data_IF_373319568001
#
_entry.id   IF_373319568001
#
_cell.length_a   1.000
_cell.length_b   1.000
_cell.length_c   1.000
_cell.angle_alpha   90.00
_cell.angle_beta   90.00
_cell.angle_gamma   90.00
#
_symmetry.space_group_name_H-M   'P 1'
#
loop_
_entity.id
_entity.type
_entity.pdbx_description
1 polymer ?
#
# COMPACT_ATOMS: atom_id res chain seq x y z
N UNK A 1 -16.51 20.24 9.93
CA UNK A 1 -16.62 18.72 9.86
C UNK A 1 -15.37 18.53 10.81
N UNK A 2 -16.11 17.28 11.14
CA UNK A 2 -15.31 16.64 11.90
C UNK A 2 -14.25 15.75 10.93
N UNK A 3 -13.36 15.72 10.83
CA UNK A 3 -12.30 14.46 10.25
C UNK A 3 -12.66 13.86 11.32
N UNK A 4 -13.32 12.60 10.41
CA UNK A 4 -13.97 11.17 10.95
C UNK A 4 -12.73 10.39 11.21
N UNK A 5 -12.78 10.26 12.81
CA UNK A 5 -11.54 9.98 13.40
C UNK A 5 -10.99 8.28 13.04
N UNK A 6 -11.51 8.46 11.48
CA UNK A 6 -10.80 6.91 10.45
C UNK A 6 -10.08 7.37 9.14
N UNK A 7 -9.99 8.80 9.17
CA UNK A 7 -8.89 9.28 7.91
C UNK A 7 -7.77 9.38 9.01
N UNK A 8 -6.71 9.01 8.08
CA UNK A 8 -4.87 9.52 8.32
C UNK A 8 -4.62 9.72 7.53
N UNK A 9 -3.96 11.10 7.83
CA UNK A 9 -3.07 11.87 7.16
C UNK A 9 -1.87 11.64 7.49
N UNK A 10 -1.18 11.04 6.54
CA UNK A 10 0.27 10.75 6.72
C UNK A 10 1.22 11.41 5.82
N UNK A 11 1.97 12.49 6.24
CA UNK A 11 2.81 13.45 5.96
C UNK A 11 3.98 13.87 5.96
N UNK A 12 5.15 13.89 5.59
CA UNK A 12 6.15 14.89 5.18
C UNK A 12 6.18 16.30 5.32
N UNK A 13 7.15 17.07 4.70
CA UNK A 13 7.32 18.50 4.67
C UNK A 13 6.56 18.52 3.59
N UNK A 14 6.31 18.15 2.59
CA UNK A 14 5.81 18.26 0.90
C UNK A 14 5.02 17.27 0.49
N UNK A 15 4.84 15.96 1.24
CA UNK A 15 3.65 15.51 0.37
C UNK A 15 3.42 14.87 1.35
N UNK A 16 1.57 14.26 0.99
CA UNK A 16 0.73 13.19 1.87
C UNK A 16 0.23 12.64 1.00
N UNK A 17 -0.12 11.12 1.89
CA UNK A 17 -0.87 10.03 2.05
C UNK A 17 -1.78 9.95 2.53
N UNK A 18 -3.43 10.11 2.23
CA UNK A 18 -4.63 9.87 2.58
C UNK A 18 -5.35 8.57 2.55
N UNK A 19 -5.18 8.09 4.20
CA UNK A 19 -5.98 6.51 4.60
C UNK A 19 -7.27 7.04 5.03
N UNK A 20 -7.87 5.99 4.95
CA UNK A 20 -9.30 5.68 5.67
C UNK A 20 -8.72 4.27 6.14
N UNK A 21 -8.71 4.43 7.29
CA UNK A 21 -9.19 2.81 7.93
C UNK A 21 -10.31 2.38 9.45
N UNK A 22 -11.33 1.91 8.77
CA UNK A 22 -12.48 1.88 9.61
C UNK A 22 -12.78 0.23 9.94
N UNK A 23 -12.45 0.04 11.54
CA UNK A 23 -12.87 -0.91 11.76
C UNK A 23 -13.97 -1.96 10.90
N UNK A 24 -13.47 -3.18 10.63
CA UNK A 24 -14.38 -4.23 10.07
C UNK A 24 -14.53 -3.81 8.68
N UNK A 25 -13.89 -2.55 8.02
CA UNK A 25 -13.97 -2.54 6.80
C UNK A 25 -12.11 -2.82 5.87
N UNK A 26 -12.25 -2.74 4.62
CA UNK A 26 -11.12 -2.49 3.72
C UNK A 26 -10.61 -1.13 3.95
N UNK A 27 -9.22 -1.39 4.26
CA UNK A 27 -8.57 -0.11 4.73
C UNK A 27 -8.29 0.74 2.77
N UNK A 28 -8.49 2.26 2.84
CA UNK A 28 -8.75 2.75 1.18
C UNK A 28 -7.40 3.71 1.11
N UNK A 29 -6.79 3.85 0.31
CA UNK A 29 -6.18 4.55 -0.13
C UNK A 29 -6.95 5.65 -1.15
N UNK A 30 -6.84 7.08 -0.56
CA UNK A 30 -7.77 8.10 -1.73
C UNK A 30 -6.76 9.26 -1.88
N UNK A 31 -5.49 9.61 -1.31
CA UNK A 31 -4.42 10.67 -1.89
C UNK A 31 -3.17 10.29 -1.71
N UNK A 32 -2.62 10.60 -2.88
CA UNK A 32 -0.99 10.66 -2.55
C UNK A 32 -0.46 11.49 -3.56
N UNK A 33 0.08 12.84 -3.03
CA UNK A 33 0.77 13.70 -3.75
C UNK A 33 1.20 15.09 -3.04
N UNK A 34 1.19 16.19 -3.34
CA UNK A 34 1.45 17.51 -2.60
C UNK A 34 0.54 17.59 -1.46
N UNK A 35 1.62 18.14 -0.16
CA UNK A 35 1.43 18.19 1.21
C UNK A 35 -0.39 18.50 1.34
N UNK A 36 -1.21 18.28 1.87
CA UNK A 36 -1.94 19.37 1.95
C UNK A 36 -2.74 18.84 3.72
N UNK A 37 -3.40 19.85 4.02
CA UNK A 37 -3.57 20.73 5.77
C UNK A 37 -4.84 19.27 5.63
N UNK A 38 -4.76 19.28 7.50
CA UNK A 38 -5.88 18.20 7.90
C UNK A 38 -7.39 18.87 7.76
N UNK A 39 -7.91 20.46 7.59
CA UNK A 39 -9.20 21.17 7.39
C UNK A 39 -9.38 20.48 6.05
N UNK A 40 -8.47 20.21 5.05
CA UNK A 40 -8.81 19.78 3.59
C UNK A 40 -8.94 18.48 2.72
N UNK A 41 -8.95 17.95 4.05
CA UNK A 41 -9.22 16.26 3.85
C UNK A 41 -11.08 16.21 2.92
N UNK A 42 -11.62 17.11 3.33
CA UNK A 42 -13.25 16.61 3.09
C UNK A 42 -12.86 17.15 1.37
N UNK A 43 -12.59 18.60 0.99
CA UNK A 43 -11.89 18.93 -0.21
C UNK A 43 -11.38 17.89 -1.17
N UNK A 44 -10.63 17.13 -0.44
CA UNK A 44 -9.97 15.90 -1.33
C UNK A 44 -11.15 14.91 -2.01
N UNK A 45 -12.01 14.60 -1.01
CA UNK A 45 -13.12 13.76 -1.56
C UNK A 45 -14.05 14.24 -1.91
N UNK A 46 -13.75 15.41 -2.08
CA UNK A 46 -15.50 16.51 -2.82
C UNK A 46 -14.72 16.67 -4.73
N UNK A 47 -13.45 16.45 -4.66
CA UNK A 47 -12.52 16.98 -5.92
C UNK A 47 -12.20 15.15 -6.58
N UNK A 48 -11.73 15.30 -8.09
CA UNK A 48 -11.39 14.58 -8.86
C UNK A 48 -9.74 14.20 -8.04
N UNK A 49 -9.05 14.70 -7.51
CA UNK A 49 -7.98 13.82 -7.02
C UNK A 49 -7.99 13.04 -6.51
N UNK A 50 -8.96 12.74 -5.12
CA UNK A 50 -9.54 11.40 -4.80
C UNK A 50 -9.53 10.32 -5.84
N UNK A 51 -9.13 9.00 -5.06
CA UNK A 51 -9.18 7.93 -5.73
C UNK A 51 -9.55 6.99 -5.07
N UNK A 52 -10.67 5.64 -4.83
CA UNK A 52 -10.95 4.84 -3.69
C UNK A 52 -10.24 3.49 -3.67
N UNK A 53 -9.05 3.27 -3.90
CA UNK A 53 -8.44 2.03 -3.54
C UNK A 53 -8.29 1.16 -2.40
N UNK A 54 -8.45 0.07 -2.50
CA UNK A 54 -7.51 -1.01 -1.46
C UNK A 54 -6.19 -0.47 -1.32
N UNK A 55 -6.07 -0.43 0.34
CA UNK A 55 -4.71 -0.07 0.15
C UNK A 55 -3.78 -1.27 0.08
N UNK A 56 -4.13 -2.66 0.38
CA UNK A 56 -3.85 -4.36 0.44
C UNK A 56 -4.58 -4.75 -0.59
N UNK A 57 -5.09 -5.03 -1.60
CA UNK A 57 -5.89 -5.93 -1.85
C UNK A 57 -5.30 -7.35 -2.08
N UNK A 58 -5.86 -8.36 -1.46
CA UNK A 58 -5.63 -9.73 -1.48
C UNK A 58 -6.87 -10.39 -2.42
N UNK A 59 -6.13 -11.40 -2.91
CA UNK A 59 -7.43 -12.38 -3.76
C UNK A 59 -8.29 -12.93 -2.77
N UNK A 60 -9.50 -13.19 -3.95
CA UNK A 60 -11.04 -13.66 -3.07
C UNK A 60 -11.69 -13.16 -3.11
N UNK A 61 -11.95 -11.82 -3.18
CA UNK A 61 -12.21 -10.92 -2.54
C UNK A 61 -12.97 -10.24 -3.89
N UNK A 62 -13.74 -9.09 -4.14
CA UNK A 62 -14.52 -8.76 -5.66
C UNK A 62 -13.94 -7.29 -5.74
N UNK A 63 -12.21 -7.80 -5.96
CA UNK A 63 -11.44 -6.58 -6.39
C UNK A 63 -10.76 -6.81 -7.76
N UNK A 64 -11.07 -6.19 -9.13
CA UNK A 64 -10.20 -6.60 -9.74
C UNK A 64 -9.05 -5.92 -10.10
N UNK A 65 -8.84 -5.25 -9.01
CA UNK A 65 -7.28 -4.33 -9.03
C UNK A 65 -5.78 -5.83 -9.49
N UNK A 66 -4.54 -5.69 -9.41
CA UNK A 66 -3.61 -6.39 -9.16
C UNK A 66 -3.60 -6.65 -7.64
N UNK A 67 -3.33 -7.82 -7.37
CA UNK A 67 -3.55 -7.95 -6.20
C UNK A 67 -2.01 -8.35 -5.20
N UNK A 68 -1.89 -7.26 -4.07
CA UNK A 68 -0.84 -7.59 -2.60
C UNK A 68 -1.01 -8.63 -2.60
N UNK A 69 -2.06 -9.46 -2.41
CA UNK A 69 -1.62 -10.47 -1.25
C UNK A 69 -2.09 -11.75 -2.14
N UNK A 70 -1.85 -13.17 -1.92
CA UNK A 70 -2.38 -14.11 -2.38
C UNK A 70 -1.74 -15.55 -1.32
N UNK A 71 -2.88 -16.22 -0.71
CA UNK A 71 -2.56 -17.22 -0.41
C UNK A 71 -3.42 -18.36 -0.37
N UNK A 72 -2.81 -19.66 0.14
CA UNK A 72 -3.89 -20.56 0.41
C UNK A 72 -3.87 -20.62 2.12
N UNK A 73 -5.04 -20.82 2.03
CA UNK A 73 -5.04 -21.13 4.17
C UNK A 73 -5.25 -23.05 3.98
N UNK A 74 -4.68 -23.31 5.45
CA UNK A 74 -4.57 -24.36 5.67
C UNK A 74 -5.64 -25.97 5.07
N UNK A 75 -6.98 -25.08 5.00
CA UNK A 75 -7.85 -26.11 4.40
C UNK A 75 -8.26 -26.05 2.68
N UNK A 76 -7.16 -25.07 2.29
CA UNK A 76 -6.88 -25.37 1.21
C UNK A 76 -7.77 -24.07 0.28
N UNK A 77 -8.77 -23.52 0.89
CA UNK A 77 -9.62 -22.44 0.64
C UNK A 77 -8.43 -21.09 0.41
N UNK A 78 -8.84 -20.21 -0.70
CA UNK A 78 -8.07 -19.10 -1.49
C UNK A 78 -8.60 -18.00 -1.11
N UNK A 79 -9.46 -17.43 -0.47
CA UNK A 79 -10.12 -16.38 -0.67
C UNK A 79 -9.70 -15.84 1.03
N UNK A 80 -9.00 -14.38 0.30
CA UNK A 80 -8.46 -13.86 1.87
C UNK A 80 -9.45 -12.20 2.14
N UNK A 81 -10.24 -11.96 2.91
CA UNK A 81 -11.09 -10.72 3.28
C UNK A 81 -10.06 -10.06 4.27
N UNK A 82 -9.70 -9.21 4.16
CA UNK A 82 -8.90 -8.24 5.02
C UNK A 82 -9.53 -7.39 4.83
N UNK A 83 -10.10 -7.01 6.54
CA UNK A 83 -10.87 -6.06 7.62
C UNK A 83 -9.74 -5.41 8.49
N UNK A 84 -9.59 -3.89 8.71
CA UNK A 84 -8.94 -3.38 9.62
C UNK A 84 -9.57 -3.69 11.20
N UNK A 85 -8.53 -4.39 11.71
CA UNK A 85 -8.61 -4.46 13.32
C UNK A 85 -8.81 -3.37 13.94
N UNK A 86 -7.17 -2.71 14.02
CA UNK A 86 -7.12 -1.61 14.73
C UNK A 86 -5.72 -0.64 14.15
N UNK A 87 -5.90 0.62 14.26
CA UNK A 87 -4.63 1.65 14.03
C UNK A 87 -4.10 2.13 15.00
N UNK A 88 -3.07 2.28 14.90
CA UNK A 88 -1.75 2.96 15.77
C UNK A 88 -0.74 4.04 15.22
N UNK A 89 -0.81 5.30 15.91
CA UNK A 89 -0.02 6.02 15.33
C UNK A 89 0.90 6.32 16.55
N UNK A 90 2.18 6.53 15.98
CA UNK A 90 3.42 7.17 17.34
C UNK A 90 4.32 8.14 16.49
N UNK A 91 5.16 8.38 17.19
CA UNK A 91 6.29 9.27 16.98
C UNK A 91 7.44 8.57 17.23
N UNK A 92 8.22 7.91 16.43
CA UNK A 92 9.68 7.95 16.47
C UNK A 92 10.87 8.59 16.21
N UNK A 93 12.09 9.38 16.89
CA UNK A 93 12.87 10.34 16.62
C UNK A 93 12.63 11.13 14.98
N UNK A 94 13.00 11.10 14.27
CA UNK A 94 12.69 11.91 13.34
C UNK A 94 11.11 11.86 12.33
N UNK A 95 10.59 10.18 12.79
CA UNK A 95 9.19 9.91 11.97
C UNK A 95 8.13 10.04 12.71
N UNK A 96 7.01 9.99 11.94
CA UNK A 96 5.81 9.34 11.89
C UNK A 96 5.51 7.94 11.88
N UNK A 97 5.13 7.41 12.71
CA UNK A 97 4.43 5.62 12.03
C UNK A 97 3.26 5.65 11.92
N UNK A 98 2.71 4.93 11.26
CA UNK A 98 1.47 4.30 10.82
C UNK A 98 1.13 3.26 10.42
N UNK A 99 0.96 2.08 11.75
CA UNK A 99 0.58 0.84 11.58
C UNK A 99 -1.12 0.43 11.41
N UNK A 100 -1.47 -0.04 10.61
CA UNK A 100 -2.66 -0.58 10.03
C UNK A 100 -2.88 -1.92 10.58
N UNK A 101 -2.85 -2.94 11.19
CA UNK A 101 -3.54 -4.19 11.44
C UNK A 101 -4.90 -4.35 10.76
N UNK A 102 -4.92 -5.43 9.57
CA UNK A 102 -6.19 -5.87 8.72
C UNK A 102 -5.78 -7.34 9.71
N UNK A 103 -6.73 -7.93 9.64
CA UNK A 103 -7.67 -9.29 9.85
C UNK A 103 -8.65 -9.69 9.24
N UNK A 104 -8.59 -10.96 8.42
CA UNK A 104 -8.91 -11.90 7.64
C UNK A 104 -10.01 -12.32 8.65
N UNK A 105 -11.36 -11.86 7.94
CA UNK A 105 -12.87 -12.04 8.82
C UNK A 105 -12.83 -13.40 8.52
N UNK A 106 -12.68 -14.84 8.72
CA UNK A 106 -12.68 -16.77 8.83
C UNK A 106 -11.89 -16.22 9.32
N UNK A 107 -10.09 -16.57 8.92
CA UNK A 107 -8.86 -17.42 9.38
C UNK A 107 -8.31 -16.34 10.23
N UNK A 108 -7.88 -16.69 11.42
CA UNK A 108 -6.70 -16.38 12.32
C UNK A 108 -5.41 -15.75 11.36
N UNK A 109 -5.32 -14.88 9.88
CA UNK A 109 -4.27 -14.56 9.43
C UNK A 109 -4.28 -13.15 9.82
N UNK A 110 -3.16 -12.26 9.92
CA UNK A 110 -2.81 -11.07 9.61
C UNK A 110 -2.01 -10.69 8.65
N UNK A 111 -2.52 -9.24 8.18
CA UNK A 111 -1.51 -8.40 7.75
C UNK A 111 -1.19 -6.92 8.64
N UNK A 112 -0.04 -6.28 8.63
CA UNK A 112 0.13 -5.26 9.21
C UNK A 112 0.41 -4.45 8.49
N UNK A 113 0.15 -3.31 7.72
CA UNK A 113 0.50 -2.29 6.81
C UNK A 113 1.39 -1.38 8.14
N UNK A 114 2.83 -0.48 7.49
CA UNK A 114 3.51 0.06 8.21
C UNK A 114 3.71 1.19 7.15
N UNK A 115 3.34 2.63 8.11
CA UNK A 115 4.16 3.87 6.85
C UNK A 115 4.97 4.57 7.63
N UNK A 116 5.95 4.90 7.50
CA UNK A 116 7.17 5.97 7.98
C UNK A 116 6.70 7.06 7.44
N UNK A 117 6.62 8.06 8.01
CA UNK A 117 6.69 9.29 7.22
C UNK A 117 8.10 10.12 7.84
N UNK A 118 8.61 10.37 7.40
CA UNK A 118 9.98 11.10 7.80
C UNK A 118 9.82 12.76 7.74
N UNK A 119 10.49 13.52 9.11
CA UNK A 119 10.01 14.87 9.33
C UNK A 119 11.00 15.67 8.60
N UNK A 120 12.11 15.13 8.07
CA UNK A 120 13.26 15.82 7.84
C UNK A 120 13.23 15.71 6.04
N UNK A 121 12.37 14.92 5.48
CA UNK A 121 12.50 14.61 3.79
C UNK A 121 11.38 14.14 3.51
N UNK A 122 11.02 14.19 1.86
CA UNK A 122 9.80 13.42 1.47
C UNK A 122 9.72 11.83 1.58
N UNK A 123 10.49 11.77 2.12
CA UNK A 123 10.35 9.85 2.16
C UNK A 123 9.13 9.45 3.06
N UNK A 124 8.06 8.54 2.09
CA UNK A 124 7.24 7.96 3.24
C UNK A 124 7.69 5.98 2.55
N UNK A 125 8.35 5.66 4.01
CA UNK A 125 8.92 4.67 4.31
C UNK A 125 7.78 3.53 3.93
N UNK A 126 7.43 2.06 3.22
CA UNK A 126 6.24 1.53 3.77
C UNK A 126 7.30 0.25 3.63
N UNK A 127 6.35 -0.78 4.71
CA UNK A 127 6.40 -2.73 4.98
C UNK A 127 5.48 -3.10 5.42
N UNK A 128 5.17 -4.50 4.60
CA UNK A 128 4.18 -5.06 5.58
C UNK A 128 4.77 -6.34 6.39
N UNK A 129 4.15 -6.86 7.34
CA UNK A 129 3.91 -7.98 7.94
C UNK A 129 3.16 -8.70 8.19
N UNK A 130 3.26 -10.16 7.22
CA UNK A 130 2.18 -10.71 7.72
C UNK A 130 2.34 -11.76 8.80
N UNK A 131 1.34 -12.50 9.71
CA UNK A 131 1.42 -13.34 10.81
C UNK A 131 0.03 -14.52 10.40
N UNK A 132 0.83 -16.18 10.30
CA UNK A 132 -0.45 -16.79 10.72
C UNK A 132 -0.44 -17.69 11.76
N UNK A 133 -1.84 -17.41 12.01
CA UNK A 133 -2.32 -17.96 13.55
C UNK A 133 -3.18 -19.23 13.69
N UNK A 134 -3.01 -19.86 12.13
CA UNK A 134 -4.19 -21.29 12.05
C UNK A 134 -3.07 -22.13 12.34
N UNK A 135 -3.90 -23.46 12.70
CA UNK A 135 -3.22 -24.70 12.98
C UNK A 135 -2.62 -25.43 12.09
N UNK A 136 -2.52 -24.95 10.66
CA UNK A 136 -2.09 -25.60 9.28
C UNK A 136 -1.18 -24.47 9.19
N UNK A 137 0.15 -24.29 8.18
CA UNK A 137 0.47 -23.46 7.61
C UNK A 137 -0.14 -23.26 6.43
N UNK A 138 -0.05 -22.33 5.78
CA UNK A 138 -0.74 -21.22 4.56
C UNK A 138 0.12 -21.33 3.67
N UNK A 139 0.00 -21.50 2.43
CA UNK A 139 1.01 -21.53 1.23
C UNK A 139 0.81 -19.81 0.66
N UNK A 140 1.82 -19.33 0.71
CA UNK A 140 1.82 -17.70 0.09
C UNK A 140 2.31 -17.48 -1.03
N UNK A 141 1.56 -17.55 -2.37
CA UNK A 141 2.15 -17.34 -3.67
C UNK A 141 2.29 -15.89 -3.82
N UNK A 142 1.88 -14.87 -3.32
CA UNK A 142 2.48 -13.26 -3.67
C UNK A 142 2.52 -12.64 -2.62
N UNK A 143 3.49 -11.82 -2.05
CA UNK A 143 3.37 -10.58 -0.76
C UNK A 143 3.79 -9.21 -1.32
N UNK A 144 3.31 -8.70 -1.75
CA UNK A 144 4.15 -7.41 -1.75
C UNK A 144 3.83 -6.40 -0.65
N UNK A 145 5.53 -5.57 -0.84
CA UNK A 145 5.66 -5.03 0.67
C UNK A 145 5.05 -3.85 0.31
N UNK A 146 4.67 -3.21 -0.69
CA UNK A 146 4.00 -2.28 -1.18
C UNK A 146 2.63 -2.57 -2.02
N UNK A 147 1.32 -1.94 -2.23
CA UNK A 147 0.72 -1.61 -3.15
C UNK A 147 0.05 -0.22 -3.25
N UNK A 148 0.36 0.63 -4.12
CA UNK A 148 0.46 2.11 -4.46
C UNK A 148 -0.76 2.56 -5.54
N UNK A 149 -1.64 2.88 -5.37
CA UNK A 149 -2.50 3.34 -6.09
C UNK A 149 -1.79 4.66 -7.30
N UNK A 150 -1.95 4.66 -8.41
CA UNK A 150 -1.58 5.97 -8.84
C UNK A 150 -3.02 6.44 -9.43
N UNK A 151 -2.90 7.68 -10.04
CA UNK A 151 -4.26 8.11 -10.09
C UNK A 151 -3.97 8.58 -12.16
N UNK A 152 -5.42 8.21 -12.83
CA UNK A 152 -5.38 8.05 -13.99
C UNK A 152 -4.79 9.05 -15.04
N UNK A 153 -4.14 8.96 -15.83
CA UNK A 153 -3.54 9.92 -16.61
C UNK A 153 -2.36 9.70 -17.36
N UNK A 154 -1.13 10.80 -17.64
CA UNK A 154 -0.46 10.60 -18.28
C UNK A 154 0.61 10.23 -17.33
N UNK A 155 0.65 8.52 -16.84
CA UNK A 155 1.98 8.08 -16.05
C UNK A 155 3.24 7.54 -17.00
N UNK A 156 4.21 7.97 -16.56
CA UNK A 156 5.15 7.49 -17.01
C UNK A 156 6.13 6.90 -15.84
N UNK A 157 6.71 5.63 -16.22
CA UNK A 157 7.42 4.98 -15.57
C UNK A 157 9.08 5.04 -15.87
N UNK A 158 9.86 5.52 -14.80
CA UNK A 158 10.92 5.42 -14.90
C UNK A 158 11.69 4.48 -13.90
N UNK A 159 12.95 3.92 -14.58
CA UNK A 159 13.51 3.07 -14.18
C UNK A 159 15.05 2.57 -14.45
N UNK A 160 15.55 1.77 -13.54
CA UNK A 160 16.88 1.64 -14.39
C UNK A 160 16.67 0.07 -14.32
N UNK A 161 17.79 -0.23 -15.05
CA UNK A 161 17.85 -2.21 -15.48
C UNK A 161 19.17 -2.02 -15.78
N UNK A 162 20.26 -2.74 -15.80
CA UNK A 162 21.76 -3.47 -16.28
C UNK A 162 21.63 -4.81 -16.66
N UNK A 163 22.84 -5.14 -17.01
CA UNK A 163 23.66 -6.47 -17.17
C UNK A 163 25.27 -6.15 -16.75
N UNK A 164 25.85 -6.78 -16.71
CA UNK A 164 27.16 -6.98 -16.75
C UNK A 164 28.07 -6.08 -17.53
N UNK A 165 28.78 -5.03 -16.77
CA UNK A 165 29.25 -3.98 -17.68
C UNK A 165 28.58 -2.75 -18.21
N UNK A 166 27.24 -2.96 -18.01
CA UNK A 166 25.98 -1.75 -18.56
C UNK A 166 25.07 -1.79 -17.46
N UNK A 167 25.75 -1.28 -16.06
CA UNK A 167 24.90 -0.88 -15.29
C UNK A 167 24.69 0.14 -15.24
N UNK A 168 22.77 0.33 -14.80
CA UNK A 168 22.50 1.08 -14.27
C UNK A 168 21.63 2.17 -15.43
N UNK A 169 21.15 1.62 -15.85
CA UNK A 169 20.80 2.32 -17.60
C UNK A 169 19.23 2.68 -17.44
N UNK A 170 19.40 3.98 -17.88
CA UNK A 170 18.33 5.10 -17.60
C UNK A 170 16.91 4.15 -18.52
N UNK A 171 15.84 3.96 -18.13
CA UNK A 171 14.64 3.75 -18.87
C UNK A 171 13.74 4.45 -18.74
N UNK A 172 12.81 5.16 -19.69
CA UNK A 172 11.66 6.15 -19.30
C UNK A 172 10.43 5.59 -20.00
N UNK A 173 9.77 5.00 -19.94
CA UNK A 173 8.39 4.90 -20.68
C UNK A 173 6.72 4.92 -20.22
N UNK A 174 5.98 5.50 -21.17
CA UNK A 174 4.64 5.89 -20.84
C UNK A 174 3.96 4.49 -20.46
N UNK A 175 3.23 4.70 -19.63
CA UNK A 175 2.49 3.37 -18.73
C UNK A 175 0.91 3.48 -19.86
N UNK A 176 0.85 2.18 -20.44
CA UNK A 176 -0.39 2.18 -20.92
C UNK A 176 -1.49 1.05 -19.98
N UNK A 177 -2.39 0.74 -21.17
CA UNK A 177 -2.96 -0.59 -20.56
C UNK A 177 -2.68 -1.56 -20.27
N UNK A 178 -3.05 -2.56 -19.34
CA UNK A 178 -1.84 -3.91 -19.41
C UNK A 178 -1.00 -3.78 -18.17
N UNK A 179 0.20 -5.10 -17.70
CA UNK A 179 0.92 -5.13 -16.86
C UNK A 179 2.35 -4.71 -17.47
N UNK A 180 3.11 -4.04 -16.72
CA UNK A 180 4.41 -3.80 -17.06
C UNK A 180 5.45 -4.49 -15.54
N UNK A 181 5.84 -5.41 -15.83
CA UNK A 181 6.80 -6.18 -14.91
C UNK A 181 8.25 -5.62 -14.99
N UNK A 182 8.75 -5.14 -13.65
CA UNK A 182 10.13 -4.51 -13.82
C UNK A 182 10.86 -6.12 -13.09
N UNK A 183 11.83 -6.86 -13.48
CA UNK A 183 12.29 -8.03 -13.07
C UNK A 183 13.85 -8.15 -12.96
N UNK A 184 14.84 -8.58 -12.00
CA UNK A 184 15.90 -8.55 -12.13
C UNK A 184 16.09 -9.83 -11.42
N UNK A 185 17.04 -10.37 -12.09
CA UNK A 185 16.76 -12.12 -11.70
C UNK A 185 18.62 -12.12 -12.07
N UNK A 186 19.38 -11.24 -12.42
CA UNK A 186 20.84 -11.60 -12.60
C UNK A 186 21.50 -10.68 -11.48
N UNK A 187 21.36 -10.81 -10.45
CA UNK A 187 21.55 -10.36 -9.32
C UNK A 187 22.32 -9.20 -9.47
N UNK A 188 22.74 -8.76 -10.57
CA UNK A 188 22.73 -7.32 -10.82
C UNK A 188 22.78 -5.83 -10.83
N UNK A 189 22.87 -5.50 -9.86
CA UNK A 189 22.21 -4.09 -9.57
C UNK A 189 22.23 -3.23 -10.21
N UNK A 190 20.21 -2.84 -10.36
CA UNK A 190 19.63 -2.49 -11.25
C UNK A 190 19.64 -0.28 -10.08
#
# INVERSE_FOLDING_TARGET
YNVNAQDYLISTPNTSLLLTAKPGEAARIHYYGTRIEENRIQQIFDSNLAFHSESYPAFGIYSYNDKAMQVTHGDGNMSLDLAVESVKQYTVAEAEITEILLKDKVYPFFVKQCYKAYKNSDVIGTWVEGTNQEKKPVTMYKFASAFMPVRRGDNWLTHFHGTWGAENMLQEERLTDGQKIIKNEDGVRN
#
